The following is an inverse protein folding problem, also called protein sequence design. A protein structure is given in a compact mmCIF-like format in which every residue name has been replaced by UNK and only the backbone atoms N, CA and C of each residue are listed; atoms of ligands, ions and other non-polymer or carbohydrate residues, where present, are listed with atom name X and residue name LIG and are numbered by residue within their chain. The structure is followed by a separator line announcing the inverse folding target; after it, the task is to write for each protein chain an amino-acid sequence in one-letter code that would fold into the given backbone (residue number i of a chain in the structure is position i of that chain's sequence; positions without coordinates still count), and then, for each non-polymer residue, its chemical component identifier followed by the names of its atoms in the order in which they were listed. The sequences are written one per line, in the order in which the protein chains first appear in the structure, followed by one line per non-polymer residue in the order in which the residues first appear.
data_IF_956709169580
#
_entry.id   IF_956709169580
#
_cell.length_a   1.000
_cell.length_b   1.000
_cell.length_c   1.000
_cell.angle_alpha   90.00
_cell.angle_beta   90.00
_cell.angle_gamma   90.00
#
_symmetry.space_group_name_H-M   'P 1'
#
loop_
_entity.id
_entity.type
_entity.pdbx_description
1 polymer ?
#
# COMPACT_ATOMS: atom_id res chain seq x y z
N UNK A 1 -30.79 -2.89 -25.11
CA UNK A 1 -31.33 -3.33 -23.78
C UNK A 1 -30.39 -2.66 -22.89
N UNK A 2 -31.56 -1.91 -21.86
CA UNK A 2 -30.51 -0.79 -20.95
C UNK A 2 -29.19 -2.26 -19.59
N UNK A 3 -28.27 -1.94 -19.99
CA UNK A 3 -27.38 -2.74 -19.14
C UNK A 3 -27.50 -1.98 -17.45
N UNK A 4 -29.08 -2.81 -16.96
CA UNK A 4 -29.14 -2.23 -15.31
C UNK A 4 -27.84 -1.96 -14.68
N UNK A 5 -27.74 -0.87 -14.01
CA UNK A 5 -26.70 -0.78 -12.78
C UNK A 5 -27.32 -1.45 -11.88
N UNK A 6 -26.73 -2.91 -11.30
CA UNK A 6 -26.87 -3.59 -10.41
C UNK A 6 -27.01 -2.43 -8.88
N UNK A 7 -27.58 -1.85 -8.25
CA UNK A 7 -27.46 -1.90 -7.17
C UNK A 7 -26.53 -2.53 -6.03
N UNK A 8 -25.70 -2.36 -5.62
CA UNK A 8 -25.45 -3.43 -4.72
C UNK A 8 -25.84 -2.81 -3.02
N UNK A 9 -27.08 -3.43 -2.92
CA UNK A 9 -27.99 -2.79 -1.63
C UNK A 9 -27.39 -3.55 -0.25
N UNK A 10 -25.96 -4.07 -0.54
CA UNK A 10 -25.73 -4.18 0.74
C UNK A 10 -24.32 -3.42 1.43
N UNK A 11 -24.74 -2.13 1.09
CA UNK A 11 -23.54 -0.97 2.02
C UNK A 11 -23.95 -0.63 3.20
N UNK A 12 -23.83 -1.58 4.26
CA UNK A 12 -24.04 -0.79 5.32
C UNK A 12 -22.86 0.47 5.80
N UNK A 13 -22.56 1.34 6.48
CA UNK A 13 -21.23 2.20 6.48
C UNK A 13 -20.14 1.47 7.36
N UNK A 14 -18.84 1.31 6.90
CA UNK A 14 -18.08 0.89 7.70
C UNK A 14 -17.33 0.29 8.86
N UNK A 15 -17.55 -0.51 9.35
CA UNK A 15 -16.93 -0.28 11.11
C UNK A 15 -15.81 -0.07 11.13
N UNK A 16 -15.81 0.57 12.30
CA UNK A 16 -14.61 1.36 13.08
C UNK A 16 -14.22 0.41 14.06
N UNK A 17 -12.75 0.48 14.62
CA UNK A 17 -11.81 1.31 13.41
C UNK A 17 -11.34 0.46 11.93
N UNK A 18 -10.64 0.70 11.14
CA UNK A 18 -10.19 0.58 10.18
C UNK A 18 -9.30 -0.49 10.12
N UNK A 19 -9.24 -1.67 9.83
CA UNK A 19 -7.50 -2.20 9.72
C UNK A 19 -6.39 -1.22 9.21
N UNK A 20 -5.33 -1.94 9.70
CA UNK A 20 -4.15 -0.92 9.46
C UNK A 20 -3.22 -1.57 9.00
N UNK A 21 -2.30 -1.89 8.32
CA UNK A 21 -1.42 -2.89 7.47
C UNK A 21 -0.52 -2.15 6.73
N UNK A 22 1.30 -2.28 7.42
CA UNK A 22 2.49 -1.71 6.46
C UNK A 22 2.43 -2.45 4.84
N UNK A 23 2.73 -1.76 4.36
CA UNK A 23 3.26 -2.13 3.01
C UNK A 23 4.32 -3.66 2.54
N UNK A 24 5.22 -3.59 3.81
CA UNK A 24 5.60 -4.69 4.31
C UNK A 24 5.41 -6.04 4.34
N UNK A 25 3.93 -5.66 4.97
CA UNK A 25 3.54 -6.77 5.62
C UNK A 25 2.25 -7.27 4.77
N UNK A 26 1.81 -6.29 4.02
CA UNK A 26 0.82 -6.64 3.06
C UNK A 26 1.65 -7.69 1.80
N UNK A 27 2.90 -7.52 1.23
CA UNK A 27 3.66 -8.00 0.79
C UNK A 27 3.89 -9.48 1.87
N UNK A 28 4.49 -9.39 2.73
CA UNK A 28 4.27 -11.29 2.91
C UNK A 28 3.35 -11.67 3.31
N UNK A 29 1.84 -11.26 3.17
CA UNK A 29 0.21 -11.82 2.78
C UNK A 29 0.30 -12.22 2.14
N UNK A 30 0.51 -11.53 0.59
CA UNK A 30 0.70 -12.08 -0.64
C UNK A 30 1.73 -12.96 -0.93
N UNK A 31 2.86 -13.20 -0.10
CA UNK A 31 3.75 -14.32 -0.26
C UNK A 31 3.33 -15.57 0.07
N UNK A 32 2.65 -15.52 1.21
CA UNK A 32 2.14 -16.53 2.20
C UNK A 32 0.71 -17.18 1.58
N UNK A 33 0.00 -16.36 0.71
CA UNK A 33 -1.20 -16.67 -0.22
C UNK A 33 -0.76 -17.30 -0.95
N UNK A 34 0.71 -17.57 -1.71
CA UNK A 34 1.13 -17.44 -2.70
C UNK A 34 0.96 -16.85 -4.08
N UNK A 35 0.58 -15.37 -3.95
CA UNK A 35 -0.27 -14.85 -4.72
C UNK A 35 0.88 -14.21 -5.52
N UNK A 36 0.39 -14.40 -7.32
CA UNK A 36 1.22 -14.24 -8.22
C UNK A 36 1.09 -12.67 -8.40
N UNK A 37 2.22 -11.64 -8.51
CA UNK A 37 2.63 -10.44 -9.00
C UNK A 37 1.92 -10.19 -10.45
N UNK A 38 0.40 -9.57 -10.84
CA UNK A 38 0.16 -9.36 -12.02
C UNK A 38 0.80 -8.94 -13.49
N UNK A 39 2.22 -8.06 -12.91
CA UNK A 39 3.20 -7.53 -13.73
C UNK A 39 4.43 -8.22 -14.22
N UNK A 40 4.89 -9.03 -12.82
CA UNK A 40 5.86 -9.88 -13.56
C UNK A 40 5.85 -11.23 -13.64
N UNK A 41 4.48 -11.95 -13.10
CA UNK A 41 4.11 -13.30 -13.00
C UNK A 41 5.11 -14.39 -12.34
N UNK A 42 5.79 -13.58 -11.63
CA UNK A 42 6.43 -14.24 -10.46
C UNK A 42 6.26 -14.05 -8.84
N UNK A 43 5.97 -14.35 -7.46
CA UNK A 43 5.93 -14.64 -6.53
C UNK A 43 6.46 -12.88 -6.03
N UNK A 44 5.50 -12.22 -5.17
CA UNK A 44 5.94 -10.85 -5.23
C UNK A 44 7.04 -10.47 -4.03
N UNK A 45 8.08 -9.96 -3.97
CA UNK A 45 9.44 -9.83 -3.62
C UNK A 45 9.32 -8.34 -2.85
N UNK A 46 10.41 -8.22 -1.87
CA UNK A 46 10.38 -7.10 -0.81
C UNK A 46 10.21 -5.66 -1.62
N UNK A 47 9.68 -4.67 -1.58
CA UNK A 47 9.50 -3.55 -2.28
C UNK A 47 9.18 -3.41 -3.53
N UNK A 48 8.52 -4.49 -3.94
CA UNK A 48 7.50 -4.40 -4.97
C UNK A 48 6.12 -3.61 -4.90
N UNK A 49 5.84 -3.07 -5.80
CA UNK A 49 4.23 -2.36 -5.97
C UNK A 49 3.16 -3.56 -6.09
N UNK A 50 2.16 -3.06 -5.57
CA UNK A 50 1.04 -3.71 -5.15
C UNK A 50 -0.31 -3.47 -6.53
N UNK A 51 -0.02 -3.69 -7.13
CA UNK A 51 -0.79 -3.11 -8.63
C UNK A 51 -2.34 -3.33 -8.42
N UNK A 52 -3.14 -2.33 -8.61
CA UNK A 52 -4.67 -2.68 -8.61
C UNK A 52 -5.46 -3.61 -9.04
N UNK A 53 -5.13 -4.78 -9.55
CA UNK A 53 -5.61 -5.63 -9.68
C UNK A 53 -4.90 -6.79 -8.39
N UNK A 54 -4.17 -6.89 -7.99
CA UNK A 54 -3.81 -7.53 -6.48
C UNK A 54 -4.45 -6.90 -5.39
N UNK A 55 -3.91 -5.69 -5.61
CA UNK A 55 -4.71 -4.72 -4.36
C UNK A 55 -6.37 -5.16 -4.28
N UNK A 56 -6.82 -4.69 -5.11
CA UNK A 56 -8.23 -5.70 -5.44
C UNK A 56 -8.62 -7.04 -4.60
N UNK A 57 -7.94 -7.82 -5.03
CA UNK A 57 -7.78 -9.27 -4.25
C UNK A 57 -7.73 -8.99 -3.03
N UNK A 58 -6.33 -8.40 -2.77
CA UNK A 58 -5.95 -8.46 -1.46
C UNK A 58 -7.13 -7.45 -0.36
N UNK A 59 -8.00 -6.48 -0.34
CA UNK A 59 -8.42 -6.06 0.18
C UNK A 59 -10.15 -6.64 0.21
N UNK A 60 -10.31 -7.50 -0.79
CA UNK A 60 -11.53 -8.52 -1.07
C UNK A 60 -11.36 -9.80 -0.32
N UNK A 61 -9.89 -10.29 -0.16
CA UNK A 61 -10.23 -11.61 0.96
C UNK A 61 -9.65 -10.85 2.28
N UNK A 62 -9.85 -9.37 2.59
CA UNK A 62 -10.25 -9.50 4.31
C UNK A 62 -11.10 -9.29 4.57
N UNK A 63 -11.92 -8.26 3.41
CA UNK A 63 -13.14 -8.60 3.68
C UNK A 63 -13.82 -7.07 4.10
N UNK A 64 -12.78 -6.13 4.43
CA UNK A 64 -13.47 -4.97 5.17
C UNK A 64 -12.22 -3.62 5.09
N UNK A 65 -12.06 -2.25 5.33
CA UNK A 65 -11.48 -1.38 4.58
C UNK A 65 -9.74 -1.33 5.08
N UNK A 66 -8.83 -1.26 4.71
CA UNK A 66 -7.57 -1.21 5.14
C UNK A 66 -7.09 0.31 4.74
N UNK A 67 -6.93 0.77 5.66
CA UNK A 67 -5.42 1.47 5.26
C UNK A 67 -4.14 1.16 5.39
N UNK A 68 -3.57 1.01 3.98
CA UNK A 68 -2.15 0.57 3.81
C UNK A 68 -1.13 1.64 4.10
N UNK A 69 0.05 1.03 4.92
CA UNK A 69 0.47 2.06 5.26
C UNK A 69 2.36 2.28 4.69
N UNK A 70 3.08 3.20 5.29
CA UNK A 70 4.35 2.89 5.30
C UNK A 70 5.06 2.18 3.76
N UNK A 71 4.67 2.99 2.65
CA UNK A 71 5.30 2.74 1.36
C UNK A 71 6.69 3.29 1.72
N UNK A 72 7.74 2.43 0.58
CA UNK A 72 8.85 2.47 0.26
C UNK A 72 8.73 4.16 -0.46
N UNK A 73 9.86 4.55 -0.24
CA UNK A 73 10.16 6.16 -0.79
C UNK A 73 10.14 6.15 -2.70
N UNK A 74 10.70 4.95 -2.71
CA UNK A 74 10.74 5.06 -4.35
C UNK A 74 9.89 4.55 -4.95
N UNK A 75 8.18 3.88 -4.37
CA UNK A 75 7.28 4.11 -4.81
C UNK A 75 6.49 5.06 -4.82
N UNK A 76 6.71 5.98 -4.71
CA UNK A 76 5.71 6.98 -3.74
C UNK A 76 5.84 8.74 -4.51
N UNK A 77 5.53 9.32 -4.35
CA UNK A 77 5.89 11.25 -4.53
C UNK A 77 6.74 11.22 -3.94
N UNK A 78 7.47 12.51 -4.47
CA UNK A 78 8.95 12.79 -3.85
C UNK A 78 8.91 13.65 -2.86
N UNK A 79 7.63 14.18 -2.61
CA UNK A 79 7.09 15.00 -1.97
C UNK A 79 6.65 14.36 -0.33
N UNK A 80 6.52 13.15 -0.55
CA UNK A 80 6.28 12.28 0.48
C UNK A 80 7.01 12.48 1.82
N UNK A 81 6.94 12.75 3.23
CA UNK A 81 7.46 12.82 4.44
C UNK A 81 8.08 11.19 4.51
N UNK A 82 9.40 11.16 4.97
CA UNK A 82 10.01 10.16 4.94
C UNK A 82 9.42 9.87 6.66
N UNK A 83 8.84 8.00 6.77
CA UNK A 83 8.65 7.32 8.08
C UNK A 83 10.16 7.64 9.00
N UNK A 84 10.20 8.14 9.43
CA UNK A 84 11.50 8.82 10.73
C UNK A 84 11.53 9.79 10.84
N UNK A 85 11.79 9.76 12.45
CA UNK A 85 11.74 11.63 13.15
C UNK A 85 12.71 11.79 12.56
N UNK A 86 13.02 12.68 11.97
CA UNK A 86 14.45 13.98 11.60
C UNK A 86 15.20 13.72 12.40
N UNK A 87 14.96 13.71 14.14
CA UNK A 87 15.66 13.78 15.02
C UNK A 87 16.44 12.53 15.40
N UNK A 88 16.36 11.63 14.72
CA UNK A 88 16.52 10.29 15.17
C UNK A 88 17.54 9.81 13.64
N UNK A 89 17.11 10.59 12.38
CA UNK A 89 18.53 10.46 11.52
C UNK A 89 18.52 11.34 10.60
N UNK A 90 19.40 12.63 10.60
CA UNK A 90 19.60 14.27 9.96
C UNK A 90 20.31 13.79 8.82
N UNK A 91 20.83 12.60 8.31
CA UNK A 91 20.77 12.89 6.66
C UNK A 91 20.06 12.72 5.80
N UNK A 92 18.49 12.53 6.49
CA UNK A 92 16.94 12.46 5.54
C UNK A 92 17.05 14.18 5.27
N UNK A 93 17.84 15.40 5.45
CA UNK A 93 17.45 16.79 5.73
C UNK A 93 18.86 17.04 4.77
N UNK A 94 20.00 16.40 4.73
CA UNK A 94 20.93 16.70 3.98
C UNK A 94 20.64 16.55 1.95
N UNK A 95 21.12 17.44 1.87
CA UNK A 95 21.32 17.37 0.14
C UNK A 95 22.70 17.09 -0.29
N UNK A 96 23.45 15.59 0.42
CA UNK A 96 24.26 14.85 -0.03
C UNK A 96 23.70 13.90 -0.83
N UNK A 97 24.96 12.79 -1.54
CA UNK A 97 24.33 11.86 -2.02
C UNK A 97 24.10 10.74 -1.39
N UNK A 98 25.02 11.03 -0.07
CA UNK A 98 24.09 10.11 1.31
C UNK A 98 22.44 10.26 1.57
N UNK A 99 22.67 11.66 2.13
CA UNK A 99 21.12 11.80 2.07
C UNK A 99 20.34 11.25 1.48
N UNK A 100 20.41 11.74 -0.03
CA UNK A 100 19.72 11.62 -0.84
C UNK A 100 19.78 9.88 -0.67
N UNK A 101 20.35 8.95 -0.60
CA UNK A 101 20.26 7.62 -0.61
C UNK A 101 19.96 6.86 0.19
N UNK A 102 19.67 7.78 1.50
CA UNK A 102 19.03 7.75 2.90
C UNK A 102 17.38 8.05 2.59
N UNK A 103 16.83 8.58 2.19
CA UNK A 103 15.63 9.08 1.60
C UNK A 103 15.59 8.35 0.52
N UNK A 104 16.01 7.65 -0.67
CA UNK A 104 15.73 6.73 -1.35
C UNK A 104 15.31 5.70 -0.61
N UNK A 105 15.59 5.13 0.31
CA UNK A 105 15.53 3.99 1.10
C UNK A 105 14.82 3.18 1.82
N UNK A 106 14.40 4.72 2.70
CA UNK A 106 13.59 5.50 3.95
C UNK A 106 11.93 4.67 3.39
N UNK A 107 11.02 4.05 4.35
CA UNK A 107 9.65 4.04 4.57
C UNK A 107 8.98 5.85 4.27
N UNK A 108 7.81 6.09 3.80
CA UNK A 108 7.14 7.09 3.63
C UNK A 108 5.95 6.95 4.93
N UNK A 109 5.58 8.34 5.66
CA UNK A 109 4.58 8.41 6.06
C UNK A 109 2.92 8.74 5.35
N UNK A 110 2.96 7.67 4.03
CA UNK A 110 1.66 7.32 3.29
C UNK A 110 0.89 6.91 3.94
N UNK A 111 -0.41 6.95 3.39
CA UNK A 111 -1.45 5.80 3.36
C UNK A 111 -2.30 5.80 2.08
N UNK A 112 -3.21 4.66 1.79
CA UNK A 112 -3.86 4.54 0.67
C UNK A 112 -4.73 3.32 1.32
N UNK A 113 -6.44 3.96 1.11
CA UNK A 113 -7.45 3.37 1.92
C UNK A 113 -7.65 2.23 1.11
N UNK A 114 -7.80 1.20 1.17
CA UNK A 114 -8.58 0.27 0.24
C UNK A 114 -9.89 -0.13 0.32
N UNK A 115 -10.59 -0.37 -0.49
CA UNK A 115 -12.09 -0.83 0.06
C UNK A 115 -12.29 -2.06 -0.63
N UNK A 116 -13.25 -2.85 0.06
CA UNK A 116 -13.84 -4.39 -0.99
C UNK A 116 -14.10 -4.03 -1.87
N UNK A 117 -14.38 -4.50 -2.82
CA UNK A 117 -14.80 -4.79 -4.41
C UNK A 117 -14.84 -3.17 -4.82
N UNK A 118 -13.43 -2.48 -4.72
CA UNK A 118 -12.97 -1.50 -5.65
C UNK A 118 -11.32 -1.34 -5.87
N UNK A 119 -10.91 -1.29 -4.29
CA UNK A 119 -9.26 -0.74 -4.05
C UNK A 119 -9.02 0.41 -3.46
N UNK A 120 -7.92 1.02 -3.52
CA UNK A 120 -7.71 2.00 -3.41
C UNK A 120 -9.16 3.18 -4.02
#
# INVERSE_FOLDING_TARGET
MLLGMQLNHKTGPPKKPFIRIKHSDAIKKLQASGTINNKTGEPFKDGEDILEKNERQFVEDIGAPVLLTHFPAQLKAFYMQPFTDLKTNPLLMEDSDEGLNERHNAETESVDLLMPGVGE
#
